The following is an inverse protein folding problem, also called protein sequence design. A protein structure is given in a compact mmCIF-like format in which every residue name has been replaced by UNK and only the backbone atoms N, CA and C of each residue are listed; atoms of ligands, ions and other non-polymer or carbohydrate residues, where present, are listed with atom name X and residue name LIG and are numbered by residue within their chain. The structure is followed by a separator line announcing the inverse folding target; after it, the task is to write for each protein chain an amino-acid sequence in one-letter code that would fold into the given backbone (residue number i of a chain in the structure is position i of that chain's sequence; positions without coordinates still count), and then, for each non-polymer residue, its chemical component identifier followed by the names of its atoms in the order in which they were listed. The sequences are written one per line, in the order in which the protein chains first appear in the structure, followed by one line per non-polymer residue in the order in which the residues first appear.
data_IF_384846171845
#
_entry.id   IF_384846171845
#
_cell.length_a   1.000
_cell.length_b   1.000
_cell.length_c   1.000
_cell.angle_alpha   90.00
_cell.angle_beta   90.00
_cell.angle_gamma   90.00
#
_symmetry.space_group_name_H-M   'P 1'
#
loop_
_entity.id
_entity.type
_entity.pdbx_description
1 polymer ?
#
# COMPACT_ATOMS: atom_id res chain seq x y z
N UNK A 1 -10.76 86.95 -58.40
CA UNK A 1 -11.26 86.76 -57.46
C UNK A 1 -11.68 85.19 -57.29
N UNK A 2 -11.36 84.60 -57.86
CA UNK A 2 -11.28 83.02 -57.92
C UNK A 2 -10.50 82.10 -57.38
N UNK A 3 -10.13 82.62 -55.87
CA UNK A 3 -9.25 81.73 -55.01
C UNK A 3 -9.48 81.26 -53.44
N UNK A 4 -10.88 81.98 -52.97
CA UNK A 4 -11.75 81.75 -51.82
C UNK A 4 -12.33 80.55 -51.61
N UNK A 5 -13.19 80.04 -52.84
CA UNK A 5 -14.31 79.03 -52.94
C UNK A 5 -14.06 77.65 -53.03
N UNK A 6 -12.40 77.17 -53.57
CA UNK A 6 -12.11 75.98 -53.47
C UNK A 6 -11.48 75.58 -52.33
N UNK A 7 -11.24 76.46 -51.22
CA UNK A 7 -10.71 75.79 -49.54
C UNK A 7 -11.32 75.40 -49.08
N UNK A 8 -12.71 75.88 -49.17
CA UNK A 8 -13.99 75.47 -48.06
C UNK A 8 -14.77 74.54 -48.47
N UNK A 9 -14.63 74.17 -49.83
CA UNK A 9 -15.06 73.28 -50.47
C UNK A 9 -14.48 71.37 -49.87
N UNK A 10 -13.37 71.44 -50.50
CA UNK A 10 -12.39 70.54 -50.22
C UNK A 10 -12.24 70.04 -48.87
N UNK A 11 -12.33 70.80 -48.03
CA UNK A 11 -12.61 70.99 -46.33
C UNK A 11 -13.75 69.93 -45.73
N UNK A 12 -14.93 70.82 -46.57
CA UNK A 12 -16.13 69.91 -46.07
C UNK A 12 -15.97 68.49 -46.71
N UNK A 13 -15.51 67.97 -48.00
CA UNK A 13 -15.29 66.81 -48.90
C UNK A 13 -14.71 66.20 -47.82
N UNK A 14 -13.63 66.11 -47.13
CA UNK A 14 -12.54 65.63 -46.28
C UNK A 14 -13.18 65.30 -44.95
N UNK A 15 -13.74 65.96 -44.44
CA UNK A 15 -14.06 65.84 -43.16
C UNK A 15 -15.26 64.68 -43.50
N UNK A 16 -16.38 64.54 -44.43
CA UNK A 16 -17.47 63.71 -45.01
C UNK A 16 -16.69 62.30 -45.22
N UNK A 17 -16.05 62.62 -46.04
CA UNK A 17 -14.75 61.40 -46.09
C UNK A 17 -14.41 60.44 -44.91
N UNK A 18 -14.12 61.56 -43.85
CA UNK A 18 -13.10 60.69 -43.02
C UNK A 18 -14.20 60.50 -41.85
N UNK A 19 -16.12 60.91 -42.14
CA UNK A 19 -16.76 59.95 -41.27
C UNK A 19 -17.37 59.18 -41.96
N UNK A 20 -17.80 59.10 -43.20
CA UNK A 20 -17.77 57.95 -43.78
C UNK A 20 -16.88 56.73 -44.12
N UNK A 21 -15.38 56.86 -43.82
CA UNK A 21 -14.63 55.75 -43.37
C UNK A 21 -14.24 55.43 -41.87
N UNK A 22 -15.18 56.67 -40.92
CA UNK A 22 -14.91 56.17 -39.35
C UNK A 22 -15.79 55.33 -39.59
N UNK A 23 -17.05 55.65 -39.91
CA UNK A 23 -18.44 54.86 -39.65
C UNK A 23 -17.71 53.09 -40.60
N UNK A 24 -17.73 53.31 -41.27
CA UNK A 24 -16.80 51.65 -42.25
C UNK A 24 -15.91 51.15 -41.46
N UNK A 25 -15.04 51.65 -40.60
CA UNK A 25 -14.26 51.01 -39.80
C UNK A 25 -14.58 50.64 -38.46
N UNK A 26 -15.38 50.98 -38.00
CA UNK A 26 -15.89 50.31 -36.91
C UNK A 26 -17.35 49.84 -36.92
N UNK A 27 -17.91 49.31 -38.10
CA UNK A 27 -18.78 48.41 -38.64
C UNK A 27 -17.79 46.71 -39.09
N UNK A 28 -16.27 47.29 -39.63
CA UNK A 28 -15.82 46.23 -39.84
C UNK A 28 -15.20 45.82 -38.55
N UNK A 29 -15.10 46.90 -37.44
CA UNK A 29 -14.61 46.21 -36.40
C UNK A 29 -15.52 45.43 -35.54
N UNK A 30 -16.51 45.53 -35.55
CA UNK A 30 -17.28 45.20 -35.20
C UNK A 30 -18.13 43.76 -35.53
N UNK A 31 -18.16 43.52 -36.83
CA UNK A 31 -18.18 41.96 -37.00
C UNK A 31 -16.83 41.25 -37.12
N UNK A 32 -15.89 42.16 -37.18
CA UNK A 32 -14.34 41.27 -36.87
C UNK A 32 -14.55 40.55 -35.43
N UNK A 33 -14.87 41.48 -34.41
CA UNK A 33 -15.46 40.81 -32.93
C UNK A 33 -16.17 40.32 -32.97
N UNK A 34 -17.11 39.95 -33.73
CA UNK A 34 -18.19 39.33 -33.92
C UNK A 34 -17.74 37.58 -34.51
N UNK A 35 -16.98 37.64 -35.77
CA UNK A 35 -16.39 36.32 -36.17
C UNK A 35 -15.50 35.67 -34.92
N UNK A 36 -14.37 36.93 -34.00
CA UNK A 36 -13.42 35.91 -33.18
C UNK A 36 -14.84 35.47 -31.75
N UNK A 37 -15.32 35.71 -31.57
CA UNK A 37 -16.52 35.53 -30.61
C UNK A 37 -17.30 33.91 -31.05
N UNK A 38 -17.86 34.00 -32.50
CA UNK A 38 -17.89 32.45 -33.17
C UNK A 38 -17.18 31.89 -33.26
N UNK A 39 -15.74 32.24 -33.77
CA UNK A 39 -14.35 31.12 -33.19
C UNK A 39 -14.16 30.77 -31.96
N UNK A 40 -14.16 31.45 -31.22
CA UNK A 40 -14.22 31.00 -29.73
C UNK A 40 -14.94 29.70 -29.47
N UNK A 41 -16.00 30.58 -29.83
CA UNK A 41 -17.58 29.41 -29.29
C UNK A 41 -17.56 28.21 -30.35
N UNK A 42 -17.43 27.98 -31.32
CA UNK A 42 -16.83 26.24 -32.05
C UNK A 42 -15.48 26.07 -31.53
N UNK A 43 -14.42 26.43 -30.94
CA UNK A 43 -13.61 25.89 -30.53
C UNK A 43 -13.86 25.08 -29.09
N UNK A 44 -14.86 25.93 -28.47
CA UNK A 44 -15.17 25.14 -26.99
C UNK A 44 -15.88 24.32 -27.21
N UNK A 45 -17.24 24.08 -28.26
CA UNK A 45 -17.77 22.90 -29.25
C UNK A 45 -16.96 22.23 -29.81
N UNK A 46 -15.88 22.57 -30.58
CA UNK A 46 -14.76 21.40 -31.05
C UNK A 46 -13.87 20.56 -29.28
N UNK A 47 -13.68 21.21 -28.65
CA UNK A 47 -12.89 20.24 -27.29
C UNK A 47 -14.22 19.72 -26.78
N UNK A 48 -15.13 20.18 -26.70
CA UNK A 48 -15.77 19.21 -25.99
C UNK A 48 -16.72 17.65 -26.74
N UNK A 49 -16.93 17.87 -28.07
CA UNK A 49 -16.92 16.60 -28.80
C UNK A 49 -15.92 15.98 -28.83
N UNK A 50 -14.48 16.60 -28.92
CA UNK A 50 -13.45 15.32 -28.78
C UNK A 50 -13.44 15.03 -27.21
N UNK A 51 -13.71 15.80 -26.74
CA UNK A 51 -13.35 14.97 -25.19
C UNK A 51 -14.54 13.92 -24.68
N UNK A 52 -15.64 14.12 -25.66
CA UNK A 52 -16.85 13.24 -25.35
C UNK A 52 -16.49 11.50 -25.88
N UNK A 53 -15.89 12.15 -27.25
CA UNK A 53 -15.66 10.95 -28.47
C UNK A 53 -14.28 10.03 -27.72
N UNK A 54 -13.32 10.72 -27.12
CA UNK A 54 -12.42 10.17 -25.73
C UNK A 54 -13.06 9.06 -25.15
N UNK A 55 -14.08 9.70 -24.24
CA UNK A 55 -15.02 9.41 -22.95
C UNK A 55 -15.30 7.81 -23.96
N UNK A 56 -16.17 7.81 -24.90
CA UNK A 56 -16.96 7.36 -25.33
C UNK A 56 -15.84 5.62 -25.55
N UNK A 57 -14.62 6.20 -26.84
CA UNK A 57 -13.93 4.90 -27.20
C UNK A 57 -13.04 4.49 -25.70
N UNK A 58 -12.70 5.67 -24.39
CA UNK A 58 -11.92 4.71 -23.59
C UNK A 58 -13.23 3.86 -22.26
N UNK A 59 -14.52 4.20 -22.59
CA UNK A 59 -15.49 3.27 -22.13
C UNK A 59 -15.75 1.90 -22.98
N UNK A 60 -16.12 2.00 -24.47
CA UNK A 60 -16.08 0.61 -25.10
C UNK A 60 -13.97 -0.45 -24.64
N UNK A 61 -13.30 0.83 -24.70
CA UNK A 61 -12.10 -0.15 -24.31
C UNK A 61 -11.75 -0.75 -22.61
N UNK A 62 -12.89 0.05 -21.71
CA UNK A 62 -12.79 -0.56 -20.77
C UNK A 62 -14.28 -1.94 -20.77
N UNK A 63 -15.11 -2.05 -21.47
CA UNK A 63 -15.76 -3.04 -21.71
C UNK A 63 -15.40 -3.96 -22.23
N UNK A 64 -14.51 -3.47 -23.18
CA UNK A 64 -13.92 -4.98 -24.29
C UNK A 64 -12.82 -5.47 -23.38
N UNK A 65 -12.15 -4.70 -22.40
CA UNK A 65 -11.48 -5.64 -21.23
C UNK A 65 -12.07 -6.52 -20.11
N UNK A 66 -13.35 -5.84 -19.72
CA UNK A 66 -14.02 -6.59 -18.57
C UNK A 66 -14.60 -8.01 -19.54
N UNK A 67 -15.20 -7.85 -20.51
CA UNK A 67 -15.34 -8.71 -21.19
C UNK A 67 -14.40 -9.94 -21.37
N UNK A 68 -13.29 -9.70 -21.99
CA UNK A 68 -12.34 -10.39 -22.08
C UNK A 68 -11.47 -10.97 -20.87
N UNK A 69 -11.73 -10.61 -19.41
CA UNK A 69 -11.80 -11.25 -18.48
C UNK A 69 -12.77 -11.90 -17.87
N UNK A 70 -13.83 -11.49 -18.03
CA UNK A 70 -15.09 -12.69 -17.48
C UNK A 70 -15.24 -13.99 -18.69
N UNK A 71 -14.97 -13.94 -20.09
CA UNK A 71 -14.47 -15.21 -20.42
C UNK A 71 -13.36 -15.56 -20.33
N UNK A 72 -12.92 -15.28 -19.66
CA UNK A 72 -11.49 -16.08 -19.06
C UNK A 72 -11.49 -16.84 -17.61
N UNK A 73 -12.33 -16.35 -16.79
CA UNK A 73 -12.46 -16.30 -15.05
C UNK A 73 -12.77 -18.08 -15.15
N UNK A 74 -13.06 -18.52 -16.19
CA UNK A 74 -13.50 -20.22 -15.79
C UNK A 74 -11.90 -20.97 -16.54
N UNK A 75 -11.14 -20.21 -17.11
CA UNK A 75 -10.26 -21.03 -18.57
C UNK A 75 -8.85 -21.35 -17.43
N UNK A 76 -8.03 -22.44 -17.48
CA UNK A 76 -7.28 -22.93 -16.79
C UNK A 76 -5.97 -23.43 -18.12
N UNK A 77 -4.70 -22.97 -17.72
CA UNK A 77 -4.36 -23.26 -19.31
C UNK A 77 -2.59 -24.30 -18.53
N UNK A 78 -2.54 -25.27 -18.96
CA UNK A 78 -1.74 -26.74 -18.58
C UNK A 78 -0.68 -26.08 -19.41
N UNK A 79 0.64 -26.34 -19.09
CA UNK A 79 1.75 -26.56 -19.58
C UNK A 79 2.82 -27.63 -19.02
N UNK A 80 3.39 -28.43 -20.03
CA UNK A 80 4.22 -29.63 -19.85
C UNK A 80 3.40 -30.64 -19.66
N UNK A 81 2.52 -31.08 -19.89
CA UNK A 81 1.88 -31.94 -20.07
C UNK A 81 2.56 -33.33 -20.43
N UNK A 82 3.13 -34.82 -19.78
CA UNK A 82 3.58 -35.45 -20.81
C UNK A 82 3.20 -36.22 -21.94
N UNK A 83 1.78 -36.42 -21.65
CA UNK A 83 1.22 -37.63 -22.73
C UNK A 83 1.41 -36.71 -24.08
N UNK A 84 1.39 -35.27 -24.16
CA UNK A 84 1.73 -34.54 -25.28
C UNK A 84 3.03 -33.74 -25.31
N UNK A 85 4.20 -34.37 -26.18
CA UNK A 85 5.67 -34.52 -25.86
C UNK A 85 5.93 -33.68 -27.28
N UNK A 86 5.15 -33.99 -28.20
CA UNK A 86 5.69 -33.57 -29.70
C UNK A 86 6.00 -31.89 -30.05
N UNK A 87 5.00 -31.33 -28.97
CA UNK A 87 5.50 -30.03 -28.99
C UNK A 87 4.82 -29.21 -28.25
N UNK A 88 5.68 -28.56 -27.48
CA UNK A 88 5.22 -27.91 -26.19
C UNK A 88 4.16 -26.57 -26.07
N UNK A 89 3.17 -27.25 -25.82
CA UNK A 89 1.70 -26.96 -26.56
C UNK A 89 0.90 -26.65 -25.28
N UNK A 90 0.22 -25.75 -25.19
CA UNK A 90 -0.40 -24.98 -23.40
C UNK A 90 -1.70 -25.99 -23.45
N UNK A 91 -2.07 -26.17 -23.16
CA UNK A 91 -3.62 -26.84 -23.26
C UNK A 91 -4.49 -25.84 -22.36
N UNK A 92 -5.60 -24.99 -22.92
CA UNK A 92 -6.32 -24.51 -22.49
C UNK A 92 -7.78 -25.27 -21.93
N UNK A 93 -8.27 -25.46 -20.57
CA UNK A 93 -9.17 -26.18 -20.46
C UNK A 93 -10.43 -25.03 -19.51
N UNK A 94 -11.62 -24.96 -20.16
CA UNK A 94 -12.74 -24.61 -19.53
C UNK A 94 -13.65 -25.21 -18.82
N UNK A 95 -13.78 -24.79 -17.50
CA UNK A 95 -13.98 -25.36 -16.31
C UNK A 95 -16.18 -24.78 -16.00
N UNK A 96 -16.90 -25.50 -16.11
CA UNK A 96 -18.08 -25.55 -15.67
C UNK A 96 -18.27 -24.13 -14.88
N UNK A 97 -17.61 -24.01 -13.69
CA UNK A 97 -17.67 -22.79 -12.51
C UNK A 97 -16.37 -21.83 -12.27
N UNK A 98 -16.25 -20.68 -12.40
CA UNK A 98 -14.96 -19.93 -11.75
C UNK A 98 -14.36 -20.46 -10.88
N UNK A 99 -15.63 -20.90 -10.19
CA UNK A 99 -15.05 -21.54 -8.40
C UNK A 99 -13.96 -22.36 -8.50
N UNK A 100 -14.24 -23.77 -9.46
CA UNK A 100 -13.37 -24.34 -9.70
C UNK A 100 -11.99 -24.13 -10.53
N UNK A 101 -11.58 -22.81 -10.90
CA UNK A 101 -10.27 -22.52 -10.96
C UNK A 101 -9.92 -22.17 -9.74
N UNK A 102 -10.50 -21.65 -8.69
CA UNK A 102 -9.24 -21.33 -7.50
C UNK A 102 -9.52 -22.16 -6.59
N UNK A 103 -10.36 -23.57 -6.76
CA UNK A 103 -9.90 -24.53 -6.09
C UNK A 103 -8.93 -25.37 -6.31
N UNK A 104 -8.74 -25.59 -7.72
CA UNK A 104 -7.46 -25.82 -8.49
C UNK A 104 -6.06 -25.21 -8.46
N UNK A 105 -6.42 -24.25 -8.14
CA UNK A 105 -5.16 -23.14 -7.93
C UNK A 105 -4.52 -22.99 -6.76
N UNK A 106 -5.48 -23.37 -5.70
CA UNK A 106 -4.88 -23.54 -4.01
C UNK A 106 -4.04 -24.95 -4.27
N UNK A 107 -4.45 -26.12 -5.15
CA UNK A 107 -3.83 -27.42 -4.22
C UNK A 107 -2.84 -27.55 -5.36
N UNK A 108 -2.77 -26.75 -6.68
CA UNK A 108 -1.53 -27.18 -7.61
C UNK A 108 -0.18 -27.50 -7.13
N UNK A 109 0.05 -26.38 -6.08
CA UNK A 109 1.22 -26.93 -5.75
C UNK A 109 1.28 -28.46 -5.03
N UNK A 110 0.47 -29.17 -4.49
CA UNK A 110 0.82 -30.26 -4.02
C UNK A 110 0.87 -31.43 -5.24
N UNK A 111 0.27 -30.98 -6.53
CA UNK A 111 0.45 -31.80 -7.91
C UNK A 111 2.00 -31.70 -8.11
N UNK A 112 3.10 -30.77 -7.99
CA UNK A 112 4.49 -31.00 -7.76
C UNK A 112 5.20 -32.33 -7.02
N UNK A 113 4.09 -32.76 -5.75
CA UNK A 113 4.47 -33.63 -4.59
C UNK A 113 4.35 -35.60 -5.66
N UNK A 114 3.37 -34.96 -6.56
CA UNK A 114 3.31 -36.57 -7.56
C UNK A 114 4.23 -36.75 -8.31
N UNK A 115 5.63 -37.65 -8.55
CA UNK A 115 6.06 -37.74 -9.40
C UNK A 115 6.11 -38.10 -10.93
N UNK A 116 4.72 -38.29 -10.93
CA UNK A 116 4.27 -38.54 -12.44
C UNK A 116 4.11 -37.17 -12.77
N UNK A 117 3.51 -35.49 -12.25
CA UNK A 117 2.91 -34.52 -12.61
C UNK A 117 4.66 -33.09 -12.21
N UNK A 118 5.35 -33.60 -11.94
CA UNK A 118 6.71 -32.84 -11.74
C UNK A 118 6.99 -31.97 -12.34
N UNK A 119 6.31 -31.99 -13.67
CA UNK A 119 6.73 -31.21 -15.24
C UNK A 119 5.57 -30.64 -15.22
N UNK A 120 4.45 -30.60 -14.70
CA UNK A 120 3.13 -30.15 -14.62
C UNK A 120 3.39 -28.57 -14.34
N UNK A 121 2.89 -27.52 -15.41
CA UNK A 121 2.62 -26.22 -14.69
C UNK A 121 1.67 -25.77 -14.72
N UNK A 122 0.45 -25.37 -13.86
CA UNK A 122 -0.72 -24.89 -13.66
C UNK A 122 -0.67 -23.59 -13.43
N UNK A 123 -1.38 -22.69 -14.62
CA UNK A 123 -1.79 -21.21 -14.10
C UNK A 123 -2.96 -20.76 -15.01
N UNK A 124 -3.39 -19.73 -14.35
CA UNK A 124 -4.75 -18.47 -15.06
C UNK A 124 -4.21 -18.07 -16.28
N UNK A 125 -5.83 -18.69 -17.14
CA UNK A 125 -5.85 -17.57 -18.39
C UNK A 125 -5.64 -16.43 -18.74
N UNK A 126 -3.91 -16.16 -18.37
CA UNK A 126 -4.24 -14.49 -18.58
C UNK A 126 -4.64 -13.54 -20.15
N UNK A 127 -4.81 -12.57 -19.98
CA UNK A 127 -5.42 -11.53 -21.22
C UNK A 127 -4.41 -11.20 -22.18
N UNK A 128 -4.37 -10.77 -23.14
CA UNK A 128 -2.84 -10.60 -24.13
C UNK A 128 -1.98 -9.45 -23.57
N UNK A 129 -2.96 -8.78 -22.76
CA UNK A 129 -2.78 -6.69 -22.58
C UNK A 129 -1.84 -7.49 -21.20
N UNK A 130 -2.24 -8.21 -20.00
CA UNK A 130 -1.61 -8.76 -18.99
C UNK A 130 -0.54 -10.15 -19.50
N UNK A 131 -0.71 -10.43 -20.40
CA UNK A 131 0.82 -11.57 -21.12
C UNK A 131 1.86 -10.41 -21.80
N UNK A 132 1.29 -9.33 -22.31
CA UNK A 132 2.61 -7.82 -22.95
C UNK A 132 3.49 -7.31 -21.62
N UNK A 133 2.17 -7.28 -20.92
CA UNK A 133 2.88 -6.69 -19.32
C UNK A 133 3.75 -7.55 -18.38
N UNK A 134 3.27 -8.68 -18.62
CA UNK A 134 4.33 -9.65 -17.91
C UNK A 134 5.84 -10.03 -18.70
N UNK A 135 5.44 -9.94 -20.52
CA UNK A 135 6.97 -9.65 -20.99
C UNK A 135 7.58 -8.92 -20.44
N UNK A 136 6.89 -7.41 -20.21
CA UNK A 136 7.40 -6.40 -20.56
C UNK A 136 8.40 -5.99 -19.35
N UNK A 137 7.85 -6.78 -18.40
CA UNK A 137 8.65 -7.07 -17.11
C UNK A 137 9.47 -7.90 -16.91
N UNK A 138 9.45 -8.93 -17.71
CA UNK A 138 10.23 -9.85 -17.48
C UNK A 138 11.67 -10.09 -18.38
N UNK A 139 11.62 -8.86 -19.54
CA UNK A 139 12.59 -8.26 -20.51
C UNK A 139 13.10 -7.01 -19.49
N UNK A 140 12.56 -6.97 -18.80
CA UNK A 140 13.66 -5.55 -17.88
C UNK A 140 14.25 -6.27 -16.59
N UNK A 141 13.65 -7.70 -15.86
CA UNK A 141 14.43 -8.11 -15.12
C UNK A 141 15.73 -8.84 -16.10
N UNK A 142 15.58 -9.54 -16.87
CA UNK A 142 16.28 -10.10 -17.69
C UNK A 142 17.83 -8.59 -18.35
N UNK A 143 17.23 -7.38 -18.54
CA UNK A 143 18.15 -6.69 -18.72
C UNK A 143 18.74 -6.14 -17.25
N UNK A 144 17.84 -6.34 -15.98
CA UNK A 144 19.08 -6.01 -15.03
C UNK A 144 20.07 -6.81 -14.92
N UNK A 145 19.51 -8.03 -13.98
CA UNK A 145 20.15 -9.54 -14.46
C UNK A 145 21.68 -9.23 -14.92
N UNK A 146 21.29 -9.31 -16.53
CA UNK A 146 22.55 -8.85 -17.19
C UNK A 146 23.58 -7.06 -17.04
N UNK A 147 23.11 -6.07 -16.00
CA UNK A 147 23.85 -4.94 -15.66
C UNK A 147 23.91 -5.46 -14.39
N UNK A 148 24.29 -6.83 -13.42
CA UNK A 148 24.54 -7.16 -12.22
C UNK A 148 23.68 -6.92 -11.15
N UNK A 149 22.77 -6.97 -11.32
CA UNK A 149 21.48 -6.84 -9.91
C UNK A 149 20.92 -7.92 -9.84
N UNK A 150 21.45 -8.87 -8.84
CA UNK A 150 20.96 -10.30 -8.77
C UNK A 150 19.56 -9.64 -7.82
N UNK A 151 19.21 -10.83 -6.93
CA UNK A 151 18.31 -11.32 -5.73
C UNK A 151 16.70 -10.44 -6.77
N UNK A 152 16.82 -10.44 -7.83
CA UNK A 152 15.37 -9.63 -8.15
C UNK A 152 13.91 -10.81 -8.32
N UNK A 153 12.64 -10.33 -7.77
CA UNK A 153 11.73 -10.90 -7.71
C UNK A 153 10.56 -10.64 -7.96
N UNK A 154 9.59 -10.71 -9.05
CA UNK A 154 8.30 -10.32 -8.83
C UNK A 154 7.36 -10.31 -7.39
N UNK A 155 7.00 -9.35 -6.79
CA UNK A 155 5.96 -9.58 -5.91
C UNK A 155 5.18 -8.69 -6.47
N UNK A 156 3.84 -9.00 -5.92
CA UNK A 156 2.12 -8.51 -6.18
C UNK A 156 2.26 -7.40 -5.38
N UNK A 157 2.06 -6.51 -5.31
CA UNK A 157 2.14 -4.99 -4.80
C UNK A 157 0.36 -4.69 -5.02
N UNK A 158 -0.67 -4.92 -4.27
CA UNK A 158 -1.96 -3.89 -5.05
C UNK A 158 -2.54 -5.17 -5.85
N UNK A 159 -2.11 -6.76 -6.04
CA UNK A 159 -2.04 -7.22 -6.97
C UNK A 159 -1.99 -6.94 -8.28
N UNK A 160 -0.67 -6.06 -8.53
CA UNK A 160 -0.29 -5.61 -9.40
C UNK A 160 1.28 -6.14 -9.47
N UNK A 161 1.80 -6.84 -10.43
CA UNK A 161 3.01 -7.60 -10.38
C UNK A 161 4.33 -6.30 -10.78
N UNK A 162 4.78 -6.21 -9.89
CA UNK A 162 6.48 -5.48 -9.60
C UNK A 162 7.25 -5.56 -9.08
N UNK A 163 8.43 -5.57 -9.78
CA UNK A 163 9.79 -5.55 -9.78
C UNK A 163 10.43 -5.42 -8.17
N UNK A 164 10.60 -6.24 -7.37
CA UNK A 164 11.47 -5.63 -6.39
C UNK A 164 12.43 -6.56 -5.72
N UNK A 165 13.83 -5.82 -5.43
CA UNK A 165 14.89 -6.71 -4.63
C UNK A 165 13.90 -7.86 -3.73
N UNK A 166 14.65 -9.39 -3.64
CA UNK A 166 14.33 -10.41 -2.87
C UNK A 166 15.45 -9.76 -1.65
N UNK A 167 14.85 -8.69 -1.10
CA UNK A 167 15.09 -8.98 0.35
C UNK A 167 14.41 -10.46 0.70
N UNK A 168 14.96 -11.06 1.07
CA UNK A 168 14.45 -11.67 1.85
C UNK A 168 14.30 -10.95 2.98
N UNK A 169 12.91 -11.65 3.85
CA UNK A 169 13.05 -11.06 5.23
C UNK A 169 14.16 -10.77 6.13
N UNK A 170 15.21 -10.13 5.93
CA UNK A 170 15.79 -10.37 6.23
C UNK A 170 16.79 -9.05 5.60
N UNK A 171 15.88 -7.60 5.80
CA UNK A 171 16.34 -7.30 7.15
C UNK A 171 16.76 -7.70 8.43
N UNK A 172 18.36 -8.66 8.22
CA UNK A 172 18.25 -9.12 9.04
C UNK A 172 18.08 -8.36 10.68
N UNK A 173 17.29 -9.49 11.43
CA UNK A 173 17.21 -9.00 12.95
C UNK A 173 18.84 -8.40 13.31
N UNK A 174 20.01 -8.87 12.74
CA UNK A 174 21.43 -8.74 12.77
C UNK A 174 21.56 -7.22 12.30
N UNK A 175 20.81 -6.67 11.12
CA UNK A 175 21.51 -5.50 10.79
C UNK A 175 21.14 -4.17 11.83
N UNK A 176 19.40 -4.69 12.80
CA UNK A 176 19.34 -3.51 13.71
C UNK A 176 20.05 -4.11 14.98
N UNK A 177 20.45 -5.32 15.37
CA UNK A 177 21.06 -5.82 16.12
C UNK A 177 22.88 -5.24 16.16
N UNK A 178 23.40 -4.60 14.77
CA UNK A 178 24.74 -4.62 14.27
C UNK A 178 25.14 -2.77 14.80
N UNK A 179 24.03 -2.13 14.85
CA UNK A 179 24.15 -0.72 15.41
C UNK A 179 22.77 -0.82 16.85
N UNK A 180 22.85 -1.91 17.47
CA UNK A 180 22.46 -1.68 18.96
C UNK A 180 23.96 -1.51 19.84
N UNK A 181 24.30 -0.49 20.15
CA UNK A 181 24.82 0.10 21.70
C UNK A 181 23.80 -0.76 21.93
N UNK A 182 24.28 -1.30 23.24
CA UNK A 182 23.25 -1.95 24.31
C UNK A 182 23.47 -0.62 24.93
N UNK A 183 23.57 0.45 24.97
CA UNK A 183 24.31 1.68 25.58
C UNK A 183 22.96 2.87 25.29
N UNK A 184 22.63 2.62 24.43
CA UNK A 184 21.55 3.61 23.15
C UNK A 184 20.33 2.87 23.25
N UNK A 185 19.23 2.67 24.06
CA UNK A 185 17.86 2.66 24.36
C UNK A 185 17.82 3.31 23.76
N UNK A 186 16.79 3.99 22.51
CA UNK A 186 15.94 5.08 21.91
C UNK A 186 15.39 5.16 22.98
N UNK A 187 14.98 6.80 23.31
CA UNK A 187 13.62 7.43 23.96
C UNK A 187 12.72 6.86 24.02
N UNK A 188 12.21 7.10 22.88
CA UNK A 188 10.97 6.44 22.13
C UNK A 188 10.66 5.07 22.82
N UNK A 189 11.52 4.33 23.02
CA UNK A 189 11.04 2.80 23.95
C UNK A 189 11.00 2.69 25.19
N UNK A 190 10.92 4.15 26.22
CA UNK A 190 11.22 4.21 27.21
C UNK A 190 9.42 5.02 27.46
N UNK A 191 8.59 5.33 26.30
CA UNK A 191 7.24 5.89 26.46
C UNK A 191 6.58 4.77 26.27
N UNK A 192 5.47 4.19 26.84
CA UNK A 192 4.71 3.38 26.90
C UNK A 192 3.20 4.14 27.29
N UNK A 193 1.99 4.12 25.50
CA UNK A 193 0.68 4.62 25.96
C UNK A 193 0.42 4.08 26.63
N UNK A 194 -0.34 4.05 27.98
CA UNK A 194 -1.06 3.69 28.66
C UNK A 194 -2.76 4.02 28.44
N UNK A 195 -3.41 3.11 28.60
CA UNK A 195 -4.72 3.08 28.13
C UNK A 195 -5.73 2.72 29.42
N UNK A 196 -6.11 3.51 29.94
CA UNK A 196 -7.39 3.15 30.44
C UNK A 196 -8.69 2.44 30.21
N UNK A 197 -8.94 1.00 30.89
CA UNK A 197 -10.04 0.26 30.07
C UNK A 197 -10.92 0.48 31.49
N UNK A 198 -12.19 0.30 31.35
CA UNK A 198 -13.13 0.79 32.92
C UNK A 198 -13.57 -0.86 32.90
N UNK A 199 -13.28 -1.10 34.41
CA UNK A 199 -14.35 -2.54 34.57
C UNK A 199 -15.55 -2.62 34.00
N UNK A 200 -15.89 -3.64 33.80
CA UNK A 200 -17.65 -4.13 33.65
C UNK A 200 -18.29 -3.65 34.87
N UNK A 201 -19.23 -3.38 34.82
CA UNK A 201 -20.57 -3.01 35.65
C UNK A 201 -20.14 -1.62 37.22
N UNK A 202 -18.75 -1.06 36.91
CA UNK A 202 -18.44 0.02 37.75
C UNK A 202 -18.80 0.75 37.10
N UNK A 203 -19.09 1.61 38.77
CA UNK A 203 -19.13 3.42 37.93
C UNK A 203 -18.24 4.18 37.11
N UNK A 204 -18.05 4.14 36.17
CA UNK A 204 -17.28 5.47 34.85
C UNK A 204 -16.41 6.37 35.46
N UNK A 205 -17.31 7.05 36.39
CA UNK A 205 -16.69 8.32 37.06
C UNK A 205 -15.71 8.21 37.96
N UNK A 206 -15.32 7.10 38.55
CA UNK A 206 -14.20 6.62 39.53
C UNK A 206 -13.09 6.55 38.54
N UNK A 207 -12.06 6.95 38.75
CA UNK A 207 -10.57 6.55 37.98
C UNK A 207 -10.09 5.02 38.21
N UNK A 208 -10.38 4.84 40.01
CA UNK A 208 -10.06 3.49 40.27
C UNK A 208 -10.74 2.48 40.00
N UNK A 209 -11.32 2.89 39.28
CA UNK A 209 -12.66 1.72 38.51
C UNK A 209 -11.70 1.20 36.84
N UNK A 210 -10.91 2.08 36.51
CA UNK A 210 -10.39 1.28 35.45
C UNK A 210 -8.78 1.26 35.65
N UNK A 211 -8.19 -0.33 34.35
CA UNK A 211 -7.32 -0.74 34.00
C UNK A 211 -6.70 -0.10 34.02
N UNK A 212 -5.13 0.17 33.85
CA UNK A 212 -4.01 1.04 33.03
C UNK A 212 -3.64 -0.39 32.22
N UNK A 213 -3.61 -0.30 30.77
CA UNK A 213 -3.04 -1.16 29.84
C UNK A 213 -1.86 -0.50 29.33
N UNK A 214 -0.16 -0.55 29.73
CA UNK A 214 0.54 -0.46 28.79
C UNK A 214 0.65 -1.17 27.74
N UNK A 215 0.43 -0.25 26.35
CA UNK A 215 0.14 -0.75 24.94
C UNK A 215 2.30 -0.97 24.63
N UNK A 216 3.11 -1.46 25.15
CA UNK A 216 3.85 -2.22 24.58
C UNK A 216 4.00 -2.85 23.09
N UNK A 217 4.43 -2.33 21.85
CA UNK A 217 4.42 -2.36 20.13
C UNK A 217 5.02 -3.89 20.25
N UNK A 218 4.29 -4.45 19.48
CA UNK A 218 4.54 -6.12 18.93
C UNK A 218 6.06 -6.41 18.70
N UNK A 219 6.25 -5.52 18.04
CA UNK A 219 8.18 -5.34 17.71
C UNK A 219 8.78 -5.73 18.89
N UNK A 220 8.64 -4.59 20.19
CA UNK A 220 9.10 -4.94 21.33
C UNK A 220 8.69 -6.34 21.98
N UNK A 221 8.00 -6.62 22.02
CA UNK A 221 7.69 -8.07 22.80
C UNK A 221 8.35 -9.57 22.19
N UNK A 222 8.40 -9.01 20.63
CA UNK A 222 9.29 -9.83 19.82
C UNK A 222 10.77 -9.65 20.04
N UNK A 223 11.35 -8.68 19.60
CA UNK A 223 12.67 -8.20 20.07
C UNK A 223 12.91 -9.05 21.93
N UNK A 224 12.76 -8.98 22.54
CA UNK A 224 12.48 -9.37 23.47
C UNK A 224 12.82 -11.04 23.77
N UNK A 225 12.04 -11.66 22.98
CA UNK A 225 11.92 -12.88 23.39
C UNK A 225 12.86 -13.68 22.40
N UNK A 226 13.43 -12.91 21.68
CA UNK A 226 14.61 -13.26 20.49
C UNK A 226 15.59 -12.88 21.24
N UNK A 227 16.01 -11.91 21.86
CA UNK A 227 17.13 -11.73 22.62
C UNK A 227 17.12 -12.32 23.86
N UNK A 228 16.11 -13.13 24.89
CA UNK A 228 16.65 -13.86 25.38
C UNK A 228 16.78 -15.51 24.99
N UNK A 229 16.08 -15.22 24.07
CA UNK A 229 16.14 -16.99 23.09
C UNK A 229 18.03 -16.95 22.46
N UNK A 230 18.64 -16.13 22.08
CA UNK A 230 20.06 -15.57 21.80
C UNK A 230 20.92 -15.84 23.09
N UNK A 231 20.38 -14.89 23.88
CA UNK A 231 21.33 -15.04 25.22
C UNK A 231 21.54 -16.59 25.94
N UNK A 232 20.20 -17.17 25.81
CA UNK A 232 20.35 -18.37 26.44
C UNK A 232 21.06 -19.69 25.47
N UNK A 233 20.95 -19.61 23.90
CA UNK A 233 21.83 -20.03 23.51
C UNK A 233 23.62 -19.83 23.81
N UNK A 234 23.75 -18.36 23.52
CA UNK A 234 24.85 -18.19 23.89
C UNK A 234 25.64 -18.35 25.15
N UNK A 235 24.84 -18.65 26.10
CA UNK A 235 25.29 -19.32 27.60
C UNK A 235 25.22 -20.80 27.91
N UNK A 236 24.42 -21.60 26.31
CA UNK A 236 24.33 -22.72 26.38
C UNK A 236 23.28 -23.36 27.41
N UNK A 237 22.22 -22.57 27.70
CA UNK A 237 21.20 -22.42 28.66
C UNK A 237 20.07 -22.89 28.24
N UNK A 238 18.92 -23.75 28.75
CA UNK A 238 17.79 -23.42 27.89
C UNK A 238 16.67 -22.93 28.87
N UNK A 239 16.14 -22.43 27.55
CA UNK A 239 15.34 -21.38 27.91
C UNK A 239 13.53 -22.24 27.15
N UNK A 240 13.36 -22.51 28.95
CA UNK A 240 12.05 -23.18 28.91
C UNK A 240 10.80 -21.85 29.42
N UNK A 241 9.58 -21.27 27.98
CA UNK A 241 8.95 -20.38 28.17
C UNK A 241 7.32 -21.42 28.88
N UNK A 242 7.42 -20.87 29.47
CA UNK A 242 5.64 -21.36 30.70
C UNK A 242 4.74 -20.04 30.87
N UNK A 243 4.02 -20.47 29.88
CA UNK A 243 2.97 -19.33 29.78
C UNK A 243 1.69 -20.09 30.55
N UNK A 244 1.35 -19.56 31.76
CA UNK A 244 0.48 -19.71 33.24
C UNK A 244 -0.67 -18.43 33.11
N UNK A 245 -1.82 -18.80 32.64
CA UNK A 245 -2.90 -17.76 32.99
C UNK A 245 -3.17 -18.04 34.26
N UNK A 246 -2.67 -17.22 35.29
CA UNK A 246 -2.74 -17.17 36.78
C UNK A 246 -4.61 -16.40 36.74
N UNK A 247 -5.64 -16.53 37.54
CA UNK A 247 -6.80 -15.59 37.76
C UNK A 247 -6.38 -14.85 38.71
N UNK A 248 -6.43 -13.34 38.39
CA UNK A 248 -5.99 -12.38 39.31
C UNK A 248 -4.60 -12.60 40.41
N UNK A 249 -3.57 -12.67 39.42
CA UNK A 249 -2.19 -13.09 40.15
C UNK A 249 -1.71 -11.56 41.24
N UNK A 250 -2.16 -9.97 40.76
CA UNK A 250 -2.11 -9.29 41.62
C UNK A 250 -2.51 -9.25 42.97
N UNK A 251 -4.21 -9.90 43.12
CA UNK A 251 -4.78 -10.21 44.21
C UNK A 251 -4.64 -11.37 45.30
N UNK A 252 -3.54 -12.03 44.48
CA UNK A 252 -3.51 -13.91 45.08
C UNK A 252 -1.85 -13.48 45.51
N UNK A 253 -0.93 -12.48 45.02
CA UNK A 253 0.46 -12.51 45.66
C UNK A 253 0.55 -12.45 46.72
N UNK A 254 1.51 -13.42 47.28
CA UNK A 254 2.05 -13.37 48.81
C UNK A 254 2.82 -12.67 49.11
N UNK A 255 2.59 -11.27 49.49
CA UNK A 255 2.69 -10.36 50.26
C UNK A 255 4.37 -10.58 50.84
N UNK A 256 4.69 -12.07 51.83
CA UNK A 256 5.63 -12.17 52.60
C UNK A 256 6.44 -13.24 51.75
N UNK A 257 6.45 -13.37 50.61
CA UNK A 257 7.33 -13.88 49.48
C UNK A 257 8.00 -13.00 48.98
N UNK A 258 6.87 -11.81 48.63
CA UNK A 258 7.59 -10.55 47.74
C UNK A 258 8.54 -10.22 48.59
N UNK A 259 7.96 -9.35 49.52
CA UNK A 259 9.37 -9.19 50.83
C UNK A 259 10.73 -9.42 51.09
N UNK A 260 10.61 -11.12 51.06
CA UNK A 260 11.45 -11.86 51.20
C UNK A 260 12.72 -12.20 49.58
N UNK A 261 12.11 -11.59 48.54
CA UNK A 261 12.36 -11.69 47.39
C UNK A 261 13.40 -10.69 47.40
N UNK A 262 12.79 -9.42 47.85
CA UNK A 262 13.33 -8.03 48.02
C UNK A 262 14.62 -8.29 48.75
N UNK A 263 14.67 -8.30 50.01
CA UNK A 263 15.66 -8.97 50.50
C UNK A 263 16.73 -9.72 49.75
N UNK A 264 16.07 -10.31 49.23
CA UNK A 264 17.75 -11.74 48.37
C UNK A 264 17.96 -10.63 47.25
N UNK A 265 17.75 -9.66 46.91
CA UNK A 265 17.84 -8.53 45.63
C UNK A 265 18.81 -7.60 46.12
N UNK A 266 18.85 -7.44 47.88
CA UNK A 266 19.63 -6.46 48.93
C UNK A 266 18.98 -5.00 48.29
N UNK A 267 17.87 -4.98 47.95
CA UNK A 267 16.70 -4.12 48.32
C UNK A 267 16.93 -2.88 49.40
N UNK A 268 17.26 -2.16 49.85
CA UNK A 268 17.41 -2.13 51.64
C UNK A 268 17.31 -0.02 51.73
N UNK A 269 16.81 -0.04 52.85
CA UNK A 269 16.57 1.72 52.76
C UNK A 269 15.14 2.02 52.81
N UNK A 270 15.28 3.53 52.37
CA UNK A 270 13.51 4.10 52.46
C UNK A 270 12.72 3.54 51.40
N UNK A 271 13.40 3.08 50.13
CA UNK A 271 12.11 2.32 49.15
C UNK A 271 12.13 1.00 49.81
N UNK A 272 12.62 0.07 50.31
CA UNK A 272 11.79 -1.06 51.16
C UNK A 272 10.86 -0.72 51.92
N UNK A 273 11.07 0.71 53.34
CA UNK A 273 9.93 0.62 53.50
C UNK A 273 8.82 1.31 53.32
N UNK A 274 9.59 1.97 51.91
CA UNK A 274 7.98 2.64 51.51
C UNK A 274 7.04 1.25 50.82
N UNK A 275 7.76 0.43 49.96
CA UNK A 275 7.24 -0.82 49.33
C UNK A 275 6.61 -1.66 50.85
N UNK A 276 7.03 -2.07 51.76
CA UNK A 276 6.72 -2.73 52.90
C UNK A 276 5.29 -1.78 53.16
N UNK A 277 5.51 -1.14 53.43
CA UNK A 277 4.00 0.06 53.82
C UNK A 277 3.19 -0.06 52.92
N UNK A 278 3.05 0.39 51.69
CA UNK A 278 2.54 0.06 50.51
C UNK A 278 1.94 -0.95 50.54
N UNK A 279 2.50 -2.15 50.90
CA UNK A 279 1.91 -3.49 50.60
C UNK A 279 1.10 -3.99 52.18
N UNK A 280 1.67 -3.28 53.16
CA UNK A 280 0.99 -3.55 54.33
C UNK A 280 -0.42 -3.30 54.62
N UNK A 281 -1.03 -2.07 54.10
CA UNK A 281 -2.29 -1.60 53.84
C UNK A 281 -3.39 -1.71 52.59
N UNK A 282 -2.63 -2.99 51.76
CA UNK A 282 -3.77 -2.78 51.10
C UNK A 282 -4.78 -4.15 51.88
N UNK A 283 -5.94 -3.16 52.01
CA UNK A 283 -7.15 -4.24 52.18
C UNK A 283 -7.46 -4.56 51.08
N UNK A 284 -8.16 -5.85 50.75
CA UNK A 284 -8.45 -6.32 49.11
C UNK A 284 -10.14 -6.65 49.29
#
# INVERSE_FOLDING_TARGET
MSSSLACTTNGNLETKINKLTYIQLTEVINENNLLKDKVQQLKIKLSGLESGQINIILQGKLFSKFINRESRTRNIVLFNVPEFSSTSCSLRIVLPSPSGVFEILKVKRKLLNVTKFTSVCISTDRTPLQQNYFKSILSEIISKRDNGENDLIIKYINNIPTISKNYQSSAPIYQLTSNFDPEHFSNLWRHTNIVLIPKPIKNKFDIKNYRPISFISTLSKLIKKHTEICLAFRRNENLITIALNITKTYDIAWKKRVLTIFHSFKINGNLFIFIKNFLKDRKI
#
